data_IF_745984065310
#
_entry.id   IF_745984065310
#
_cell.length_a   1.000
_cell.length_b   1.000
_cell.length_c   1.000
_cell.angle_alpha   90.00
_cell.angle_beta   90.00
_cell.angle_gamma   90.00
#
_symmetry.space_group_name_H-M   'P 1'
#
loop_
_entity.id
_entity.type
_entity.pdbx_description
1 polymer ?
#
# COMPACT_ATOMS: atom_id res chain seq x y z
N UNK A 1 -35.21 4.44 -3.15
CA UNK A 1 -34.56 5.24 -3.87
C UNK A 1 -33.23 5.66 -2.77
N UNK A 2 -32.30 5.69 -3.71
CA UNK A 2 -31.10 5.66 -2.81
C UNK A 2 -30.97 7.21 -2.78
N UNK A 3 -30.35 7.74 -1.40
CA UNK A 3 -29.91 9.53 -1.06
C UNK A 3 -28.55 9.28 -1.39
N UNK A 4 -27.80 9.75 -2.31
CA UNK A 4 -26.54 9.27 -2.52
C UNK A 4 -26.08 11.10 -2.23
N UNK A 5 -26.52 12.24 -2.50
CA UNK A 5 -26.56 13.39 -2.14
C UNK A 5 -26.33 13.54 -0.54
N UNK A 6 -27.29 12.98 -0.06
CA UNK A 6 -27.12 12.87 1.42
C UNK A 6 -26.35 12.22 1.96
N UNK A 7 -25.88 11.11 1.74
CA UNK A 7 -24.65 10.30 2.02
C UNK A 7 -23.64 11.11 1.82
N UNK A 8 -23.23 10.98 0.81
CA UNK A 8 -21.70 12.42 0.29
C UNK A 8 -21.96 13.57 1.89
N UNK A 9 -23.11 13.77 1.99
CA UNK A 9 -22.66 15.19 3.15
C UNK A 9 -22.57 14.42 4.60
N UNK A 10 -22.89 13.49 4.71
CA UNK A 10 -22.56 12.56 5.55
C UNK A 10 -20.82 12.74 5.80
N UNK A 11 -20.44 11.92 4.58
CA UNK A 11 -19.17 11.93 4.70
C UNK A 11 -18.45 13.08 4.72
N UNK A 12 -18.55 13.99 3.91
CA UNK A 12 -18.20 15.45 3.83
C UNK A 12 -18.26 15.90 5.08
N UNK A 13 -18.96 15.74 6.06
CA UNK A 13 -19.49 16.20 7.82
C UNK A 13 -18.47 15.44 8.52
N UNK A 14 -18.66 14.34 8.78
CA UNK A 14 -17.98 13.15 9.40
C UNK A 14 -16.57 13.12 9.32
N UNK A 15 -16.21 13.29 8.18
CA UNK A 15 -14.72 12.93 8.04
C UNK A 15 -14.12 13.67 7.08
N UNK A 16 -14.27 14.42 6.07
CA UNK A 16 -13.66 15.67 5.30
C UNK A 16 -14.89 16.13 3.93
N UNK A 17 -14.67 16.98 3.47
CA UNK A 17 -14.96 17.30 2.18
C UNK A 17 -14.15 17.06 1.21
N UNK A 18 -12.93 16.10 1.46
CA UNK A 18 -12.06 16.04 0.05
C UNK A 18 -12.00 14.78 -0.39
N UNK A 19 -13.56 13.66 0.30
CA UNK A 19 -14.00 12.56 0.27
C UNK A 19 -14.99 12.29 -0.85
N UNK A 20 -14.84 11.32 -2.18
CA UNK A 20 -15.78 11.36 -2.80
C UNK A 20 -16.70 9.96 -2.45
N UNK A 21 -17.95 9.58 -2.50
CA UNK A 21 -18.44 8.41 -3.33
C UNK A 21 -17.99 7.15 -4.33
N UNK A 22 -17.37 6.08 -3.96
CA UNK A 22 -17.01 5.60 -5.41
C UNK A 22 -17.59 4.66 -6.13
N UNK A 23 -18.23 3.83 -5.24
CA UNK A 23 -19.29 2.69 -5.37
C UNK A 23 -20.01 2.80 -3.87
N UNK A 24 -21.30 1.82 -3.94
CA UNK A 24 -22.07 1.55 -2.95
C UNK A 24 -23.02 -0.16 -3.24
N UNK A 25 -23.13 -0.93 -2.67
CA UNK A 25 -23.39 -1.70 -2.56
C UNK A 25 -25.12 -1.71 -1.65
N UNK A 26 -26.11 -2.49 -2.68
CA UNK A 26 -27.54 -2.03 -2.07
C UNK A 26 -27.82 -3.88 -1.68
N UNK A 27 -27.97 -4.12 -0.24
CA UNK A 27 -28.31 -5.61 0.11
C UNK A 27 -29.38 -5.19 0.73
N UNK A 28 -29.84 -6.84 0.40
CA UNK A 28 -31.38 -6.65 1.27
C UNK A 28 -31.42 -6.02 2.89
N UNK A 29 -30.49 -5.77 3.73
CA UNK A 29 -30.15 -5.10 5.01
C UNK A 29 -29.85 -3.60 4.68
N UNK A 30 -29.05 -3.40 4.54
CA UNK A 30 -28.00 -2.38 4.26
C UNK A 30 -27.42 -1.75 2.89
N UNK A 31 -27.27 -0.25 2.99
CA UNK A 31 -26.27 -0.05 1.79
C UNK A 31 -24.89 0.69 2.19
N UNK A 32 -24.40 -0.24 1.54
CA UNK A 32 -22.79 0.00 1.84
C UNK A 32 -22.21 1.37 0.84
N UNK A 33 -21.93 2.36 1.42
CA UNK A 33 -21.20 3.07 0.18
C UNK A 33 -19.51 3.62 1.02
N UNK A 34 -18.96 3.41 -0.73
CA UNK A 34 -17.40 3.40 -0.12
C UNK A 34 -17.31 5.18 -0.86
N UNK A 35 -15.79 5.14 -0.11
CA UNK A 35 -15.48 6.74 -0.69
C UNK A 35 -13.51 6.46 -0.70
N UNK A 36 -13.37 7.46 -1.77
CA UNK A 36 -12.30 7.63 -1.86
C UNK A 36 -11.68 8.88 -1.76
N UNK A 37 -10.20 9.34 -1.03
CA UNK A 37 -9.53 10.65 -1.16
C UNK A 37 -9.92 11.35 -2.51
N UNK A 38 -10.13 12.40 -3.09
CA UNK A 38 -11.20 12.99 -4.82
C UNK A 38 -9.17 13.37 -5.30
N UNK A 39 -8.23 13.10 -4.53
CA UNK A 39 -7.24 12.92 -5.35
C UNK A 39 -6.35 11.71 -4.88
N UNK A 40 -7.05 10.78 -4.70
CA UNK A 40 -6.51 9.55 -4.45
C UNK A 40 -5.89 8.58 -5.14
N UNK A 41 -4.66 8.50 -4.96
CA UNK A 41 -3.69 7.44 -6.05
C UNK A 41 -4.02 6.49 -5.49
N UNK A 42 -4.26 5.05 -5.83
CA UNK A 42 -4.15 3.99 -4.89
C UNK A 42 -3.08 3.30 -4.35
N UNK A 43 -1.89 4.27 -4.83
CA UNK A 43 -0.56 3.87 -4.41
C UNK A 43 0.33 4.69 -4.07
N UNK A 44 -0.79 5.57 -3.40
CA UNK A 44 0.31 7.07 -2.67
C UNK A 44 0.10 6.66 -0.97
N UNK A 45 1.54 6.42 -0.67
CA UNK A 45 1.46 6.20 0.80
C UNK A 45 1.13 7.51 1.72
N UNK A 46 1.25 9.08 1.01
CA UNK A 46 1.12 10.39 1.43
C UNK A 46 -0.60 10.08 1.60
N UNK A 47 -0.83 9.73 0.66
CA UNK A 47 -2.56 9.63 0.83
C UNK A 47 -3.22 8.15 1.85
N UNK A 48 -2.29 7.86 2.17
CA UNK A 48 -2.87 6.40 3.55
C UNK A 48 -3.12 7.39 4.85
N UNK A 49 -4.50 7.83 5.17
CA UNK A 49 -5.16 8.30 6.23
C UNK A 49 -6.13 7.09 6.07
N UNK A 50 -5.32 6.44 7.20
CA UNK A 50 -6.20 4.80 8.06
C UNK A 50 -7.72 5.74 8.47
N UNK A 51 -8.57 4.96 8.28
CA UNK A 51 -9.57 4.76 9.31
C UNK A 51 -11.14 4.88 9.27
N UNK A 52 -11.48 5.29 8.46
CA UNK A 52 -13.07 4.86 8.44
C UNK A 52 -12.89 4.18 7.54
N UNK A 53 -13.80 2.82 7.62
CA UNK A 53 -14.69 2.15 6.95
C UNK A 53 -15.95 2.65 5.77
N UNK A 54 -16.45 1.99 5.29
CA UNK A 54 -17.84 2.60 4.50
C UNK A 54 -18.66 3.08 5.33
N UNK A 55 -19.21 4.23 4.78
CA UNK A 55 -20.69 4.95 5.47
C UNK A 55 -22.03 3.75 5.19
N UNK A 56 -22.00 2.71 5.92
CA UNK A 56 -23.26 2.44 5.99
C UNK A 56 -24.81 3.19 6.13
N UNK A 57 -25.94 2.22 5.43
CA UNK A 57 -26.87 3.22 5.97
C UNK A 57 -28.20 1.69 6.43
N UNK A 58 -28.48 1.35 7.64
CA UNK A 58 -28.79 0.11 7.87
C UNK A 58 -30.73 0.63 7.43
N UNK A 59 -31.24 -0.38 6.69
CA UNK A 59 -32.79 -0.17 6.25
C UNK A 59 -33.50 -0.38 7.27
N UNK A 60 -33.09 -1.14 8.40
CA UNK A 60 -34.11 -1.71 9.70
C UNK A 60 -34.44 -0.65 10.38
N UNK A 61 -33.33 0.32 11.45
CA UNK A 61 -33.30 1.24 11.94
C UNK A 61 -33.40 2.42 10.93
N UNK A 62 -33.29 2.42 9.90
CA UNK A 62 -32.92 3.75 9.10
C UNK A 62 -31.78 4.97 9.57
N UNK A 63 -30.49 4.37 9.83
CA UNK A 63 -29.92 5.14 10.19
C UNK A 63 -28.74 4.82 9.62
N UNK A 64 -27.33 6.01 9.28
CA UNK A 64 -26.33 6.35 8.81
C UNK A 64 -25.27 5.84 9.76
N UNK A 65 -24.33 5.20 9.65
CA UNK A 65 -22.83 5.08 10.42
C UNK A 65 -21.80 4.97 9.55
N UNK A 66 -20.82 6.34 10.00
CA UNK A 66 -19.70 6.18 9.47
C UNK A 66 -18.80 4.97 10.24
N UNK A 67 -18.23 3.89 9.45
CA UNK A 67 -18.25 2.38 10.21
C UNK A 67 -16.67 2.16 10.85
N UNK A 68 -16.04 1.68 11.73
CA UNK A 68 -14.66 0.86 11.39
C UNK A 68 -14.39 -0.06 10.75
N UNK A 69 -13.15 -0.90 10.29
CA UNK A 69 -12.83 -1.58 9.36
C UNK A 69 -13.83 -2.66 9.56
N UNK A 70 -14.16 -3.70 11.13
CA UNK A 70 -15.09 -4.68 11.77
C UNK A 70 -16.26 -4.76 11.94
N UNK A 71 -16.95 -4.12 12.05
CA UNK A 71 -18.09 -3.90 13.01
C UNK A 71 -18.72 -4.91 12.29
N UNK A 72 -19.39 -5.14 10.95
CA UNK A 72 -19.93 -5.34 10.06
C UNK A 72 -19.81 -6.43 8.47
N UNK A 73 -18.51 -6.71 8.53
CA UNK A 73 -18.04 -7.62 7.64
C UNK A 73 -18.49 -9.04 8.10
N UNK A 74 -19.81 -9.67 7.76
CA UNK A 74 -19.81 -10.91 7.81
C UNK A 74 -19.12 -11.73 6.79
N UNK A 75 -19.27 -13.07 6.53
CA UNK A 75 -18.54 -13.69 5.45
C UNK A 75 -19.43 -13.70 4.32
N UNK A 76 -20.73 -12.86 4.31
CA UNK A 76 -21.54 -12.77 3.02
C UNK A 76 -21.14 -11.41 2.54
N UNK A 77 -20.79 -10.57 3.44
CA UNK A 77 -20.68 -8.81 2.75
C UNK A 77 -19.19 -8.86 2.16
N UNK A 78 -18.53 -10.18 2.89
CA UNK A 78 -17.21 -10.33 2.61
C UNK A 78 -17.23 -11.05 1.27
N UNK A 79 -18.30 -11.61 0.70
CA UNK A 79 -17.99 -12.30 -0.60
C UNK A 79 -18.45 -11.57 -1.78
N UNK A 80 -19.29 -10.23 -1.17
CA UNK A 80 -19.81 -9.25 -2.04
C UNK A 80 -18.51 -8.35 -2.96
N UNK A 81 -17.49 -8.67 -2.03
CA UNK A 81 -15.81 -8.01 -2.39
C UNK A 81 -15.21 -8.92 -3.06
N UNK A 82 -15.28 -10.34 -3.13
CA UNK A 82 -14.63 -11.92 -3.54
C UNK A 82 -14.68 -10.62 -5.02
N UNK A 83 -13.13 -10.30 -6.12
CA UNK A 83 -12.84 -10.07 -7.27
C UNK A 83 -11.93 -11.10 -7.50
N UNK A 84 -11.89 -11.56 -8.85
CA UNK A 84 -10.29 -12.51 -8.74
C UNK A 84 -8.98 -11.40 -8.51
N UNK A 85 -9.05 -10.39 -8.68
CA UNK A 85 -7.69 -9.26 -8.26
C UNK A 85 -7.90 -9.59 -6.91
N UNK A 86 -8.35 -9.66 -6.59
CA UNK A 86 -8.94 -9.63 -4.94
C UNK A 86 -7.66 -10.88 -3.99
N UNK A 87 -8.29 -12.11 -4.78
CA UNK A 87 -7.98 -13.44 -4.63
C UNK A 87 -6.69 -13.12 -4.83
N UNK A 88 -6.19 -12.67 -6.34
CA UNK A 88 -4.74 -12.93 -6.42
C UNK A 88 -3.74 -11.89 -5.58
N UNK A 89 -4.04 -10.85 -4.90
CA UNK A 89 -3.94 -9.95 -3.61
C UNK A 89 -3.64 -11.17 -2.62
N UNK A 90 -4.27 -11.67 -2.20
CA UNK A 90 -4.71 -13.00 -1.03
C UNK A 90 -3.43 -13.75 -1.38
N UNK A 91 -3.21 -14.13 -2.41
CA UNK A 91 -2.71 -15.57 -2.98
C UNK A 91 -1.03 -14.55 -2.75
N UNK A 92 -1.08 -13.57 -3.27
CA UNK A 92 0.65 -13.22 -3.23
C UNK A 92 1.11 -12.46 -1.94
N UNK A 93 0.22 -12.03 -0.98
CA UNK A 93 0.57 -11.77 0.51
C UNK A 93 0.93 -13.09 1.41
N UNK A 94 -0.17 -14.36 1.47
CA UNK A 94 0.12 -15.40 1.83
C UNK A 94 1.55 -15.64 1.83
N UNK A 95 1.54 -15.91 0.19
CA UNK A 95 2.87 -16.13 -0.44
C UNK A 95 3.99 -15.25 0.55
N UNK A 96 4.28 -14.26 0.31
CA UNK A 96 4.92 -12.77 0.68
C UNK A 96 5.33 -13.65 2.66
N UNK A 97 4.35 -13.97 3.16
CA UNK A 97 4.20 -13.67 4.79
C UNK A 97 5.15 -15.53 4.90
N UNK A 98 4.85 -16.75 4.06
CA UNK A 98 5.56 -17.62 4.04
C UNK A 98 6.83 -17.63 3.88
N UNK A 99 7.09 -16.16 2.52
CA UNK A 99 8.94 -16.16 2.74
C UNK A 99 9.47 -15.65 3.53
N UNK A 100 8.57 -14.54 4.47
CA UNK A 100 9.32 -13.80 5.90
C UNK A 100 8.73 -14.93 6.85
N UNK A 101 8.39 -15.90 6.95
CA UNK A 101 8.51 -16.95 8.02
C UNK A 101 9.60 -18.14 7.44
N UNK A 102 10.39 -18.24 6.42
CA UNK A 102 11.69 -19.10 6.23
C UNK A 102 10.89 -19.98 5.31
N UNK A 103 10.29 -20.26 4.66
CA UNK A 103 9.03 -21.40 3.96
C UNK A 103 10.37 -21.23 2.29
N UNK A 104 9.82 -22.64 1.75
CA UNK A 104 10.80 -22.97 0.61
C UNK A 104 10.32 -21.91 -0.82
N UNK A 105 11.43 -20.80 -1.03
CA UNK A 105 10.75 -20.09 -2.15
C UNK A 105 11.00 -21.27 -3.87
N UNK A 106 9.43 -20.74 -4.19
CA UNK A 106 8.83 -20.71 -5.88
C UNK A 106 9.71 -19.77 -6.29
N UNK A 107 11.00 -19.63 -7.27
CA UNK A 107 11.70 -19.10 -7.82
C UNK A 107 10.58 -18.47 -9.10
N UNK A 108 10.02 -19.22 -9.51
CA UNK A 108 8.98 -18.44 -10.83
C UNK A 108 8.25 -17.91 -10.15
N UNK A 109 7.27 -18.08 -8.86
CA UNK A 109 6.29 -16.52 -8.69
C UNK A 109 7.00 -15.68 -8.59
N UNK A 110 8.14 -15.88 -6.69
CA UNK A 110 9.18 -14.56 -6.76
C UNK A 110 9.48 -14.01 -7.85
N UNK A 111 9.93 -13.97 -9.10
CA UNK A 111 10.25 -13.35 -10.38
C UNK A 111 9.12 -12.58 -10.81
N UNK A 112 8.10 -13.06 -10.56
CA UNK A 112 6.99 -13.05 -11.34
C UNK A 112 6.33 -11.39 -10.30
N UNK A 113 6.20 -11.60 -8.90
CA UNK A 113 5.90 -10.88 -8.42
C UNK A 113 6.97 -9.84 -8.27
N UNK A 114 8.34 -10.04 -8.29
CA UNK A 114 9.15 -8.83 -8.62
C UNK A 114 8.55 -7.93 -9.62
N UNK A 115 8.10 -8.58 -11.04
CA UNK A 115 8.36 -7.84 -12.21
C UNK A 115 6.93 -6.87 -11.95
N UNK A 116 5.94 -7.76 -11.32
CA UNK A 116 4.67 -7.00 -11.08
C UNK A 116 5.12 -5.71 -9.62
N UNK A 117 5.76 -6.07 -9.29
CA UNK A 117 5.98 -4.62 -8.02
C UNK A 117 6.92 -3.86 -8.89
N UNK A 118 7.86 -3.30 -9.97
CA UNK A 118 8.88 -2.80 -10.81
C UNK A 118 7.82 -2.31 -11.62
N UNK A 119 7.07 -2.91 -12.33
CA UNK A 119 6.00 -2.69 -13.02
C UNK A 119 5.36 -1.43 -12.75
N UNK A 120 4.70 -1.86 -11.27
CA UNK A 120 3.87 -0.71 -10.79
C UNK A 120 4.61 0.65 -10.33
N UNK A 121 5.89 0.46 -10.04
CA UNK A 121 6.71 1.55 -9.67
C UNK A 121 6.97 2.66 -10.75
N UNK A 122 7.57 1.51 -11.98
CA UNK A 122 7.68 2.35 -13.13
C UNK A 122 6.31 3.17 -13.72
N UNK A 123 5.04 2.82 -13.90
CA UNK A 123 3.93 3.22 -13.83
C UNK A 123 3.69 4.72 -12.87
N UNK A 124 3.70 4.47 -12.26
CA UNK A 124 3.70 5.31 -11.26
C UNK A 124 4.49 6.69 -10.62
N UNK A 125 5.96 6.18 -11.29
CA UNK A 125 6.62 7.10 -11.33
C UNK A 125 7.93 7.88 -10.08
N UNK A 126 6.87 6.33 -9.03
CA UNK A 126 8.12 7.02 -7.29
C UNK A 126 7.76 5.55 -6.64
N UNK A 127 8.37 5.31 -5.36
CA UNK A 127 8.52 4.05 -4.72
C UNK A 127 7.96 4.29 -2.88
N UNK A 128 6.93 3.20 -3.05
CA UNK A 128 6.57 3.32 -2.03
C UNK A 128 7.47 2.27 -0.57
N UNK A 129 7.17 2.58 0.89
CA UNK A 129 7.38 1.92 1.70
C UNK A 129 6.84 0.37 1.72
N UNK A 130 5.97 0.32 0.96
CA UNK A 130 5.31 -0.81 0.70
C UNK A 130 6.26 -1.77 -0.55
N UNK A 131 6.65 -1.08 -1.28
CA UNK A 131 7.10 -1.72 -2.23
C UNK A 131 8.82 -2.42 -1.78
N UNK A 132 9.06 -1.07 -0.90
CA UNK A 132 10.42 -1.64 -0.35
C UNK A 132 10.56 -2.72 0.42
N UNK A 133 9.55 -2.79 1.08
CA UNK A 133 9.21 -3.99 2.06
C UNK A 133 9.27 -5.44 1.37
N UNK A 134 7.76 -5.00 0.72
CA UNK A 134 7.62 -6.49 -0.29
C UNK A 134 8.89 -7.21 -1.21
N UNK A 135 9.76 -5.80 -1.56
CA UNK A 135 10.98 -6.56 -2.78
C UNK A 135 11.84 -6.91 -1.39
N UNK A 136 12.10 -6.12 -0.21
CA UNK A 136 12.47 -7.26 1.03
C UNK A 136 12.35 -7.88 0.95
N UNK A 137 11.78 -8.31 1.38
CA UNK A 137 10.71 -10.17 1.27
C UNK A 137 11.56 -10.87 0.20
N UNK A 138 11.18 -10.27 -0.69
CA UNK A 138 11.42 -11.26 -2.24
C UNK A 138 12.97 -11.42 -2.33
N UNK A 139 13.69 -10.34 -1.83
CA UNK A 139 15.35 -10.51 -1.90
C UNK A 139 15.88 -11.31 -0.66
N UNK A 140 15.49 -11.44 0.29
CA UNK A 140 15.78 -12.22 1.35
C UNK A 140 16.41 -11.53 2.57
N UNK A 141 16.25 -10.08 2.47
CA UNK A 141 16.87 -9.14 2.92
C UNK A 141 15.96 -8.92 4.12
N UNK A 142 14.21 -9.03 4.27
CA UNK A 142 13.50 -9.18 5.32
C UNK A 142 13.15 -10.59 5.65
N UNK A 143 13.61 -11.39 6.96
CA UNK A 143 12.95 -12.78 7.25
C UNK A 143 12.55 -12.87 9.09
N UNK A 144 11.56 -13.75 9.10
CA UNK A 144 11.70 -13.44 10.62
C UNK A 144 12.78 -13.77 11.65
N UNK A 145 14.06 -14.47 11.13
CA UNK A 145 14.52 -14.50 11.70
C UNK A 145 16.24 -13.74 11.62
N UNK A 146 15.75 -12.53 11.00
CA UNK A 146 16.90 -11.91 10.55
C UNK A 146 16.54 -10.70 11.04
N UNK A 147 17.87 -9.47 11.25
CA UNK A 147 17.76 -8.61 11.79
C UNK A 147 17.37 -7.28 10.69
N UNK A 148 16.35 -6.62 10.34
CA UNK A 148 15.93 -5.81 9.28
C UNK A 148 14.94 -4.94 10.15
N UNK A 149 14.96 -3.12 9.42
CA UNK A 149 14.53 -2.58 9.55
C UNK A 149 14.44 -1.21 8.41
N UNK A 150 13.42 -0.07 8.40
CA UNK A 150 13.38 0.60 7.51
C UNK A 150 13.09 1.79 8.17
N UNK A 151 14.42 2.68 8.90
CA UNK A 151 14.75 3.78 9.25
C UNK A 151 14.52 4.75 8.57
N UNK A 152 13.56 5.96 9.14
CA UNK A 152 14.01 7.27 8.49
C UNK A 152 14.65 8.37 8.91
N UNK A 153 15.85 9.23 8.79
CA UNK A 153 16.54 9.99 9.30
C UNK A 153 16.51 11.15 8.74
N UNK A 154 16.87 12.33 9.81
CA UNK A 154 15.98 13.77 9.53
C UNK A 154 17.05 14.65 8.56
N UNK A 155 18.02 13.37 8.27
CA UNK A 155 19.48 14.01 7.14
C UNK A 155 18.66 13.36 5.52
N UNK A 156 17.83 13.11 5.65
CA UNK A 156 17.35 12.71 4.02
C UNK A 156 15.94 12.44 4.33
N UNK A 157 14.73 13.35 3.08
CA UNK A 157 13.59 13.74 3.45
C UNK A 157 12.85 12.25 2.84
N UNK A 158 12.07 12.11 4.06
CA UNK A 158 11.43 10.37 4.26
C UNK A 158 10.64 10.19 2.69
N UNK A 159 9.95 11.14 2.14
CA UNK A 159 9.51 11.14 1.22
C UNK A 159 10.37 10.94 -0.19
N UNK A 160 11.54 10.94 -0.55
CA UNK A 160 12.21 10.83 -1.37
C UNK A 160 13.15 9.53 -0.88
N UNK A 161 13.64 9.47 -0.16
CA UNK A 161 14.78 8.37 0.35
C UNK A 161 14.13 7.54 1.89
N UNK A 162 14.43 6.03 1.56
CA UNK A 162 14.13 4.90 2.72
C UNK A 162 15.38 4.19 3.04
N UNK A 163 15.84 3.91 4.30
CA UNK A 163 17.32 3.21 4.55
C UNK A 163 16.39 1.63 5.02
N UNK A 164 17.10 1.02 4.07
CA UNK A 164 16.91 -0.16 4.46
C UNK A 164 18.22 -0.89 5.32
N UNK A 165 18.01 -1.43 6.70
CA UNK A 165 18.89 -1.93 7.26
C UNK A 165 18.70 -4.03 7.50
N UNK A 166 19.72 -4.52 6.97
CA UNK A 166 19.84 -5.73 6.62
C UNK A 166 21.25 -6.14 6.89
N UNK A 167 21.48 -7.43 7.97
CA UNK A 167 22.93 -8.05 7.88
C UNK A 167 23.38 -8.37 6.88
N UNK A 168 22.24 -8.97 5.99
CA UNK A 168 22.40 -9.80 5.08
C UNK A 168 22.89 -9.09 3.67
N UNK A 169 23.81 -9.15 3.30
CA UNK A 169 24.91 -8.78 2.17
C UNK A 169 24.48 -9.42 0.78
N UNK A 170 23.70 -10.60 0.85
CA UNK A 170 23.75 -11.08 -0.56
C UNK A 170 22.05 -10.94 -1.19
N UNK A 171 21.42 -10.15 -0.32
CA UNK A 171 20.04 -10.24 -0.02
C UNK A 171 19.99 -8.45 -0.82
N UNK A 172 20.94 -7.69 0.02
CA UNK A 172 21.30 -6.02 -0.50
C UNK A 172 21.17 -6.14 -2.04
N UNK A 173 22.20 -6.90 -2.47
CA UNK A 173 22.73 -6.89 -3.86
C UNK A 173 21.85 -7.22 -4.75
N UNK A 174 20.80 -8.19 -4.30
CA UNK A 174 19.52 -8.51 -5.11
C UNK A 174 18.68 -7.12 -5.13
N UNK A 175 18.41 -6.46 -3.82
CA UNK A 175 17.99 -5.24 -3.70
C UNK A 175 18.03 -4.17 -4.36
N UNK A 176 19.51 -3.95 -4.57
CA UNK A 176 20.43 -2.84 -5.52
C UNK A 176 20.49 -3.34 -6.86
N UNK A 177 20.08 -4.88 -7.47
CA UNK A 177 20.07 -4.94 -8.58
C UNK A 177 19.05 -4.75 -9.44
N UNK A 178 17.88 -4.95 -8.46
CA UNK A 178 16.45 -4.28 -8.73
C UNK A 178 15.94 -2.78 -8.95
N UNK A 179 16.95 -1.95 -7.97
CA UNK A 179 17.17 -0.55 -8.27
C UNK A 179 17.69 0.13 -8.97
N UNK A 180 18.83 -0.72 -9.81
CA UNK A 180 19.62 -0.75 -11.03
C UNK A 180 18.64 -0.72 -12.25
N UNK A 181 17.75 -1.83 -11.73
CA UNK A 181 17.09 -2.16 -13.51
C UNK A 181 15.82 -1.17 -13.77
N UNK A 182 15.42 -0.84 -12.40
CA UNK A 182 14.09 0.47 -12.90
C UNK A 182 14.73 1.99 -13.17
N UNK A 183 16.22 1.95 -12.73
CA UNK A 183 16.68 3.23 -13.06
C UNK A 183 16.51 3.96 -11.54
N UNK A 184 16.61 3.94 -10.33
CA UNK A 184 16.36 4.65 -9.46
C UNK A 184 17.94 4.56 -8.78
N UNK A 185 17.86 5.70 -7.66
CA UNK A 185 19.49 5.64 -7.24
C UNK A 185 19.37 4.75 -5.90
N UNK A 186 20.82 4.72 -5.56
CA UNK A 186 20.49 3.98 -3.91
C UNK A 186 22.28 4.46 -3.35
N UNK A 187 22.26 4.46 -2.62
CA UNK A 187 23.79 4.81 -1.78
C UNK A 187 23.56 3.84 -0.77
N UNK A 188 25.21 3.37 -0.07
CA UNK A 188 25.58 2.44 0.46
C UNK A 188 25.78 3.64 1.65
N UNK A 189 25.51 3.10 2.73
CA UNK A 189 25.54 4.20 3.75
C UNK A 189 26.61 3.16 4.60
N UNK A 190 26.46 1.96 5.20
CA UNK A 190 27.08 1.43 5.97
C UNK A 190 27.29 -0.29 5.57
N UNK A 191 28.15 -1.19 5.91
CA UNK A 191 27.86 -2.45 5.79
C UNK A 191 26.37 -2.99 6.39
N UNK A 192 25.31 -2.62 6.81
CA UNK A 192 24.24 -2.91 7.06
C UNK A 192 23.43 -2.24 6.70
N UNK A 193 23.50 -0.78 6.07
CA UNK A 193 22.72 0.26 5.99
C UNK A 193 22.61 0.26 4.10
N UNK A 194 21.36 0.59 3.71
CA UNK A 194 21.00 0.62 2.24
C UNK A 194 20.03 2.14 1.79
N UNK A 195 20.78 2.92 1.23
CA UNK A 195 19.88 4.33 1.44
C UNK A 195 19.41 3.78 -0.15
N UNK A 196 17.74 3.56 -0.19
CA UNK A 196 17.30 3.66 -1.20
C UNK A 196 16.24 4.69 -1.88
N UNK A 197 17.06 5.60 -2.96
CA UNK A 197 16.03 6.82 -3.41
C UNK A 197 14.32 5.80 -4.06
N UNK A 198 13.17 6.63 -3.66
CA UNK A 198 12.04 6.78 -3.86
C UNK A 198 11.59 7.35 -4.93
N UNK A 199 12.37 8.53 -5.58
CA UNK A 199 11.77 9.26 -7.00
C UNK A 199 13.27 9.48 -7.82
N UNK A 200 13.02 9.63 -9.43
CA UNK A 200 14.10 9.55 -9.82
C UNK A 200 15.23 10.93 -10.30
N UNK A 201 14.66 11.85 -9.97
CA UNK A 201 14.62 13.57 -9.86
C UNK A 201 14.23 13.89 -9.18
N UNK A 202 14.36 15.04 -8.36
CA UNK A 202 13.56 16.17 -7.96
C UNK A 202 13.31 17.16 -8.85
N UNK A 203 12.08 17.09 -8.62
CA UNK A 203 11.39 18.67 -9.89
C UNK A 203 12.52 20.25 -8.53
N UNK A 204 13.12 20.51 -9.69
CA UNK A 204 14.06 21.46 -8.77
C UNK A 204 13.31 22.82 -8.57
N UNK A 205 12.68 23.01 -7.44
CA UNK A 205 12.01 23.66 -7.10
C UNK A 205 12.85 25.34 -7.81
N UNK A 206 12.28 26.13 -8.42
CA UNK A 206 13.02 27.61 -9.08
C UNK A 206 13.38 28.05 -7.61
N UNK A 207 14.88 28.57 -7.51
CA UNK A 207 15.45 29.61 -6.35
C UNK A 207 14.39 30.68 -7.12
N UNK A 208 13.87 31.49 -6.48
CA UNK A 208 13.58 32.57 -6.60
C UNK A 208 14.86 33.39 -6.29
N UNK A 209 15.36 34.16 -7.29
CA UNK A 209 16.90 34.96 -6.91
C UNK A 209 15.16 36.14 -6.42
#
# INVERSE_FOLDING_TARGET
MIDLNFAQQIIEKEISPDFKITEYFDTEEMIIFFWTHKIYDPDDERGHIIGYGPLVYDKTTKEYRVMGSGEWFSEEICKLFETEERKEKIDDHNYLMSLFENEQEDLVYTNSLIEKIKSNILRRNYVNSDDVDLLSILTGARRIDKEYDLIFRHEWQHEEHIIVVSDDSKAKEKLIAIWKEIGYKYKILSDNELLLFRIKKINTKPTLK
#
